data_IF_703702288233
#
_entry.id   IF_703702288233
#
_cell.length_a   1.000
_cell.length_b   1.000
_cell.length_c   1.000
_cell.angle_alpha   90.00
_cell.angle_beta   90.00
_cell.angle_gamma   90.00
#
_symmetry.space_group_name_H-M   'P 1'
#
loop_
_entity.id
_entity.type
_entity.pdbx_description
1 polymer ?
#
# COMPACT_ATOMS: atom_id res chain seq x y z
N UNK A 1 25.73 0.15 -24.50
CA UNK A 1 24.97 1.30 -24.26
C UNK A 1 24.74 1.46 -22.72
N UNK A 2 24.66 3.66 -22.89
CA UNK A 2 24.83 3.90 -21.41
C UNK A 2 23.56 3.54 -20.47
N UNK A 3 23.99 2.82 -19.26
CA UNK A 3 23.21 2.54 -18.61
C UNK A 3 22.35 3.46 -17.82
N UNK A 4 21.09 3.37 -17.34
CA UNK A 4 20.00 4.62 -17.09
C UNK A 4 21.24 5.22 -15.72
N UNK A 5 20.72 6.59 -15.03
CA UNK A 5 21.26 6.85 -13.89
C UNK A 5 20.30 7.06 -13.39
N UNK A 6 20.08 6.95 -11.90
CA UNK A 6 19.45 6.94 -11.10
C UNK A 6 18.48 8.28 -10.40
N UNK A 7 17.59 8.87 -10.77
CA UNK A 7 17.31 9.92 -10.60
C UNK A 7 16.49 10.27 -9.29
N UNK A 8 17.06 11.11 -8.62
CA UNK A 8 17.14 11.70 -7.25
C UNK A 8 15.25 11.89 -6.70
N UNK A 9 14.83 12.74 -7.78
CA UNK A 9 13.53 13.22 -7.84
C UNK A 9 12.37 12.30 -7.89
N UNK A 10 12.30 10.69 -8.49
CA UNK A 10 11.86 9.65 -8.58
C UNK A 10 12.23 8.52 -7.54
N UNK A 11 13.05 9.20 -6.43
CA UNK A 11 13.03 8.18 -5.45
C UNK A 11 14.28 7.14 -5.77
N UNK A 12 14.84 6.83 -6.95
CA UNK A 12 15.23 5.97 -7.66
C UNK A 12 16.47 5.19 -6.94
N UNK A 13 16.33 4.12 -6.68
CA UNK A 13 17.62 2.74 -5.59
C UNK A 13 17.28 1.52 -6.53
N UNK A 14 18.56 1.53 -7.32
CA UNK A 14 18.42 0.27 -8.41
C UNK A 14 19.35 -0.93 -7.63
N UNK A 15 18.35 -1.88 -7.37
CA UNK A 15 19.12 -2.92 -6.90
C UNK A 15 19.80 -3.29 -7.66
N UNK A 16 21.02 -3.77 -7.24
CA UNK A 16 22.29 -4.65 -7.75
C UNK A 16 22.46 -6.29 -7.31
N UNK A 17 22.03 -6.62 -6.56
CA UNK A 17 22.07 -8.25 -6.06
C UNK A 17 20.92 -8.98 -6.95
N UNK A 18 21.11 -9.57 -7.78
CA UNK A 18 20.78 -10.26 -8.50
C UNK A 18 20.12 -11.45 -8.16
N UNK A 19 20.94 -11.95 -7.05
CA UNK A 19 20.17 -13.39 -6.16
C UNK A 19 18.87 -13.08 -5.00
N UNK A 20 18.94 -11.38 -4.59
CA UNK A 20 17.88 -10.85 -4.31
C UNK A 20 16.55 -10.45 -4.87
N UNK A 21 17.04 -9.82 -6.01
CA UNK A 21 16.19 -9.30 -7.11
C UNK A 21 15.78 -10.84 -7.54
N UNK A 22 16.11 -11.88 -7.93
CA UNK A 22 15.23 -13.12 -7.89
C UNK A 22 14.43 -13.78 -6.70
N UNK A 23 14.68 -13.63 -5.43
CA UNK A 23 14.05 -14.23 -4.25
C UNK A 23 12.55 -12.70 -4.09
N UNK A 24 12.76 -11.38 -4.64
CA UNK A 24 12.05 -10.93 -4.46
C UNK A 24 11.08 -10.87 -5.82
N UNK A 25 11.29 -11.54 -6.98
CA UNK A 25 10.25 -11.68 -7.77
C UNK A 25 10.00 -12.87 -8.03
N UNK A 26 10.18 -13.89 -7.22
CA UNK A 26 9.93 -15.18 -6.62
C UNK A 26 8.75 -15.47 -5.89
N UNK A 27 8.61 -14.30 -5.28
CA UNK A 27 7.24 -13.74 -4.08
C UNK A 27 5.97 -13.69 -4.70
N UNK A 28 5.75 -13.62 -6.07
CA UNK A 28 4.43 -13.53 -6.88
C UNK A 28 4.40 -15.34 -7.16
N UNK A 29 4.81 -16.53 -6.66
CA UNK A 29 4.53 -17.55 -6.94
C UNK A 29 3.56 -18.21 -6.04
N UNK A 30 3.78 -17.57 -4.84
CA UNK A 30 3.03 -17.80 -3.91
C UNK A 30 1.68 -17.17 -3.94
N UNK A 31 1.19 -15.89 -4.64
CA UNK A 31 0.06 -15.47 -5.32
C UNK A 31 -0.46 -16.34 -6.09
N UNK A 32 -2.14 -15.75 -6.18
CA UNK A 32 -2.67 -16.71 -7.59
C UNK A 32 -2.16 -16.48 -8.76
N UNK A 33 -2.46 -17.57 -9.16
CA UNK A 33 -1.40 -17.74 -11.16
C UNK A 33 -2.22 -17.29 -11.86
N UNK A 34 -2.90 -15.33 -11.63
CA UNK A 34 -3.00 -14.20 -12.78
C UNK A 34 -1.87 -13.90 -13.24
N UNK A 35 -2.34 -12.73 -14.10
CA UNK A 35 -1.16 -11.68 -14.82
C UNK A 35 -0.83 -10.96 -13.53
N UNK A 36 0.37 -10.35 -13.89
CA UNK A 36 1.22 -9.39 -12.66
C UNK A 36 1.44 -8.07 -13.25
N UNK A 37 1.38 -7.24 -12.39
CA UNK A 37 1.47 -5.54 -12.78
C UNK A 37 2.99 -5.17 -12.06
N UNK A 38 3.93 -4.78 -12.54
CA UNK A 38 5.23 -4.41 -11.85
C UNK A 38 5.45 -3.58 -12.00
N UNK A 39 5.52 -2.57 -10.55
CA UNK A 39 5.55 -0.95 -10.86
C UNK A 39 6.96 -0.70 -10.50
N UNK A 40 7.57 0.26 -11.70
CA UNK A 40 8.85 0.93 -11.15
C UNK A 40 9.89 -0.09 -11.76
N UNK A 41 9.93 -0.59 -13.10
CA UNK A 41 10.65 -1.81 -13.25
C UNK A 41 12.47 -1.04 -13.39
N UNK A 42 12.76 -0.11 -13.70
CA UNK A 42 13.93 0.96 -13.73
C UNK A 42 14.41 0.01 -15.28
N UNK A 43 15.83 -0.69 -14.65
CA UNK A 43 16.57 -1.33 -15.88
C UNK A 43 15.95 -2.41 -16.02
N UNK A 44 14.76 -3.12 -15.15
CA UNK A 44 14.39 -5.02 -15.30
C UNK A 44 14.91 -5.64 -14.71
N UNK A 45 15.89 -5.57 -13.53
CA UNK A 45 16.10 -6.05 -12.30
C UNK A 45 15.05 -7.25 -11.65
N UNK A 46 14.03 -6.86 -11.49
CA UNK A 46 13.08 -7.93 -11.16
C UNK A 46 12.58 -8.28 -12.15
N UNK A 47 12.16 -7.92 -13.27
CA UNK A 47 11.54 -7.70 -14.45
C UNK A 47 12.19 -9.45 -15.39
N UNK A 48 13.26 -9.41 -15.76
CA UNK A 48 14.32 -10.22 -16.13
C UNK A 48 13.69 -11.82 -15.47
N UNK A 49 13.37 -11.88 -14.08
CA UNK A 49 13.13 -13.08 -13.73
C UNK A 49 11.42 -13.23 -13.68
N UNK A 50 10.34 -12.34 -13.72
CA UNK A 50 9.27 -11.81 -13.89
C UNK A 50 8.65 -12.81 -15.38
N UNK A 51 9.55 -12.34 -15.95
CA UNK A 51 9.27 -12.64 -17.68
C UNK A 51 9.45 -13.86 -17.80
N UNK A 52 10.42 -14.50 -17.13
CA UNK A 52 10.26 -16.53 -17.16
C UNK A 52 9.32 -17.28 -16.59
N UNK A 53 8.27 -16.40 -16.21
CA UNK A 53 7.42 -17.15 -15.40
C UNK A 53 6.07 -17.33 -16.27
N UNK A 54 5.64 -18.56 -16.17
CA UNK A 54 4.22 -18.99 -17.01
C UNK A 54 2.68 -18.02 -16.93
N UNK A 55 3.39 -16.80 -17.04
CA UNK A 55 2.38 -16.08 -16.98
C UNK A 55 2.53 -14.54 -17.59
N UNK A 56 1.37 -13.71 -17.95
CA UNK A 56 1.24 -12.09 -18.22
C UNK A 56 2.02 -11.59 -17.57
N UNK A 57 2.69 -10.68 -17.68
CA UNK A 57 3.49 -9.68 -16.81
C UNK A 57 3.59 -8.42 -17.97
N UNK A 58 2.94 -7.22 -17.36
CA UNK A 58 2.97 -6.04 -17.58
C UNK A 58 4.01 -5.08 -16.79
N UNK A 59 4.44 -3.83 -17.34
CA UNK A 59 5.37 -3.39 -16.41
C UNK A 59 4.88 -1.78 -16.31
N UNK A 60 4.50 -0.89 -15.19
CA UNK A 60 4.55 0.50 -15.48
C UNK A 60 5.43 1.22 -15.10
N UNK A 61 6.22 1.89 -16.02
CA UNK A 61 7.54 3.02 -15.47
C UNK A 61 6.87 4.62 -15.92
N UNK A 62 7.00 5.73 -14.88
CA UNK A 62 7.30 6.93 -15.41
C UNK A 62 8.69 7.32 -16.10
N UNK A 63 9.55 6.65 -15.32
CA UNK A 63 10.91 7.69 -16.26
C UNK A 63 11.17 6.97 -17.86
N UNK A 64 11.10 7.72 -18.47
CA UNK A 64 10.74 7.63 -20.41
C UNK A 64 12.73 7.00 -20.56
N UNK A 65 13.39 7.14 -19.83
CA UNK A 65 15.09 6.74 -20.26
C UNK A 65 14.54 5.28 -19.58
N UNK A 66 14.18 5.06 -18.61
CA UNK A 66 14.31 3.12 -18.38
C UNK A 66 12.82 2.94 -19.01
N UNK A 67 11.84 3.53 -19.76
CA UNK A 67 11.07 3.05 -20.49
C UNK A 67 11.92 2.20 -21.61
N UNK A 68 12.50 3.49 -22.83
CA UNK A 68 13.79 3.25 -23.59
C UNK A 68 14.65 2.14 -23.33
N UNK A 69 15.01 1.94 -22.31
CA UNK A 69 15.56 0.56 -22.12
C UNK A 69 15.25 -0.20 -22.08
N UNK A 70 14.09 -0.61 -21.56
CA UNK A 70 13.09 -1.48 -20.76
C UNK A 70 13.01 -1.89 -22.89
N UNK A 71 12.47 -1.46 -23.86
CA UNK A 71 11.88 -1.56 -25.61
C UNK A 71 13.15 -2.13 -25.85
N UNK A 72 14.27 -1.62 -25.46
CA UNK A 72 15.05 -2.36 -26.14
C UNK A 72 16.02 -3.68 -25.92
N UNK A 73 15.85 -3.79 -24.34
CA UNK A 73 16.66 -4.96 -23.43
C UNK A 73 15.44 -6.06 -23.45
N UNK A 74 14.22 -5.63 -23.38
CA UNK A 74 12.98 -6.64 -23.01
C UNK A 74 12.11 -6.79 -24.51
N UNK A 75 12.50 -7.21 -25.53
CA UNK A 75 11.69 -6.90 -26.53
C UNK A 75 10.14 -8.12 -26.73
N UNK A 76 10.52 -9.04 -25.61
CA UNK A 76 9.41 -9.93 -25.59
C UNK A 76 7.88 -9.03 -24.99
N UNK A 77 8.45 -7.73 -23.64
CA UNK A 77 7.64 -7.29 -23.53
C UNK A 77 6.96 -5.87 -23.64
N UNK A 78 7.80 -6.10 -25.31
CA UNK A 78 7.80 -4.33 -26.20
C UNK A 78 6.10 -4.29 -26.06
N UNK A 79 4.80 -4.27 -26.10
CA UNK A 79 3.71 -3.96 -25.82
C UNK A 79 2.91 -3.87 -24.54
N UNK A 80 3.69 -4.29 -23.84
CA UNK A 80 3.45 -4.70 -22.40
C UNK A 80 4.00 -3.56 -21.27
N UNK A 81 4.64 -2.69 -21.65
CA UNK A 81 5.66 -1.80 -21.11
C UNK A 81 4.48 -0.41 -20.96
N UNK A 82 4.06 0.19 -19.88
CA UNK A 82 3.62 1.34 -19.85
C UNK A 82 3.93 2.26 -19.66
N UNK A 83 3.96 3.54 -20.04
CA UNK A 83 4.95 4.87 -19.99
C UNK A 83 4.44 5.49 -19.06
N UNK A 84 3.73 5.24 -17.94
CA UNK A 84 2.85 6.03 -17.43
C UNK A 84 2.80 6.24 -15.85
N UNK A 85 2.35 7.56 -14.90
CA UNK A 85 2.21 7.38 -13.76
C UNK A 85 1.24 6.44 -12.78
N UNK A 86 1.77 5.57 -12.02
CA UNK A 86 1.00 4.58 -11.57
C UNK A 86 -0.20 5.18 -11.26
N UNK A 87 0.07 6.21 -10.31
CA UNK A 87 -1.07 6.79 -9.33
C UNK A 87 -2.23 7.66 -10.03
N UNK A 88 -1.71 7.61 -11.31
CA UNK A 88 -3.09 8.56 -12.42
C UNK A 88 -3.62 7.44 -13.09
N UNK A 89 -3.17 6.65 -12.98
CA UNK A 89 -3.70 5.32 -14.27
C UNK A 89 -5.19 4.81 -13.41
N UNK A 90 -6.13 5.03 -14.56
CA UNK A 90 -7.23 3.26 -13.94
C UNK A 90 -6.86 2.16 -14.50
N UNK A 91 -6.71 1.64 -13.49
CA UNK A 91 -6.02 -0.17 -12.55
C UNK A 91 -7.30 -0.98 -13.56
N UNK A 92 -8.18 -0.62 -13.58
CA UNK A 92 -9.50 -1.91 -14.84
C UNK A 92 -8.77 -1.49 -16.24
N UNK A 93 -8.04 -0.66 -16.61
CA UNK A 93 -7.71 -0.29 -18.39
C UNK A 93 -6.65 -1.48 -18.25
N UNK A 94 -5.66 -2.01 -17.01
CA UNK A 94 -4.59 -2.68 -17.39
C UNK A 94 -4.76 -4.17 -18.04
N UNK A 95 -5.31 -4.97 -17.49
CA UNK A 95 -6.01 -6.20 -17.58
C UNK A 95 -7.19 -6.85 -18.14
N UNK A 96 -8.21 -5.44 -18.65
CA UNK A 96 -9.56 -5.45 -19.06
C UNK A 96 -10.57 -5.87 -17.92
N UNK A 97 -10.41 -5.04 -16.88
CA UNK A 97 -11.50 -5.77 -15.59
C UNK A 97 -10.79 -6.62 -14.92
N UNK A 98 -10.04 -7.46 -15.69
CA UNK A 98 -9.05 -9.34 -14.41
C UNK A 98 -8.62 -8.76 -13.31
N UNK A 99 -8.41 -9.67 -12.81
CA UNK A 99 -7.35 -8.94 -11.36
C UNK A 99 -6.35 -9.50 -11.87
N UNK A 100 -5.14 -9.25 -11.15
CA UNK A 100 -3.88 -9.36 -11.30
C UNK A 100 -3.22 -9.12 -10.05
N UNK A 101 -1.63 -9.96 -9.61
CA UNK A 101 -1.02 -9.50 -9.01
C UNK A 101 0.31 -8.15 -8.76
N UNK A 102 -0.07 -7.65 -7.58
CA UNK A 102 1.11 -6.51 -8.10
C UNK A 102 2.19 -6.28 -7.23
N UNK A 103 3.14 -6.30 -7.72
CA UNK A 103 4.86 -6.22 -7.27
C UNK A 103 5.56 -5.23 -7.41
N UNK A 104 7.05 -5.06 -7.08
CA UNK A 104 7.83 -4.26 -7.43
C UNK A 104 8.75 -4.01 -6.38
N UNK A 105 9.92 -3.48 -6.70
CA UNK A 105 10.92 -2.37 -5.79
C UNK A 105 10.26 -1.38 -6.01
N UNK A 106 9.27 -0.84 -5.16
CA UNK A 106 8.78 0.48 -4.99
C UNK A 106 9.28 1.88 -4.86
N UNK A 107 9.40 2.94 -5.23
CA UNK A 107 9.60 3.64 -5.05
C UNK A 107 9.40 4.49 -4.01
N UNK A 108 10.46 4.51 -2.71
CA UNK A 108 9.78 5.19 -1.34
C UNK A 108 9.00 6.03 -0.89
N UNK A 109 9.17 7.39 -1.87
CA UNK A 109 8.68 8.46 -2.01
C UNK A 109 7.09 8.53 -2.12
N UNK A 110 6.79 6.99 -2.65
CA UNK A 110 5.19 7.36 -2.92
C UNK A 110 4.82 5.47 -2.69
N UNK A 111 5.04 4.79 -1.52
CA UNK A 111 5.19 3.91 -1.35
C UNK A 111 3.78 3.78 -0.80
N UNK A 112 3.42 4.57 0.11
CA UNK A 112 2.28 4.64 0.95
C UNK A 112 0.92 5.13 -0.11
N UNK A 113 1.03 5.71 -1.02
CA UNK A 113 -0.03 6.22 -2.08
C UNK A 113 -0.09 5.23 -3.03
N UNK A 114 1.15 4.20 -3.23
CA UNK A 114 0.31 3.33 -4.10
C UNK A 114 -0.40 2.24 -3.59
N UNK A 115 0.04 2.00 -2.38
CA UNK A 115 -0.66 0.93 -0.99
C UNK A 115 -2.07 1.35 -1.30
N UNK A 116 -2.41 2.94 -0.91
CA UNK A 116 -3.92 3.68 -0.58
C UNK A 116 -4.37 3.36 -1.96
N UNK A 117 -3.63 3.66 -3.31
CA UNK A 117 -4.57 3.26 -4.84
C UNK A 117 -4.97 1.38 -4.84
N UNK A 118 -3.87 0.78 -4.28
CA UNK A 118 -4.30 -0.48 -4.49
C UNK A 118 -5.48 -0.97 -3.19
N UNK A 119 -5.64 -0.64 -2.12
CA UNK A 119 -7.30 -0.05 -1.53
C UNK A 119 -8.51 -0.08 -2.33
N UNK A 120 -8.30 1.27 -3.19
CA UNK A 120 -9.17 1.64 -4.11
C UNK A 120 -9.63 0.60 -5.06
N UNK A 121 -9.31 -0.05 -5.46
CA UNK A 121 -8.56 -1.54 -6.84
C UNK A 121 -8.83 -2.40 -5.75
N UNK A 122 -9.17 -2.83 -4.49
CA UNK A 122 -9.00 -4.24 -3.53
C UNK A 122 -9.56 -5.53 -4.95
N UNK A 123 -10.63 -5.25 -5.68
CA UNK A 123 -11.20 -6.00 -5.84
C UNK A 123 -10.78 -6.75 -7.47
N UNK A 124 -9.61 -5.84 -7.26
CA UNK A 124 -8.76 -5.92 -8.58
C UNK A 124 -7.20 -7.09 -8.06
N UNK A 125 -6.87 -6.64 -6.95
CA UNK A 125 -5.52 -6.71 -6.86
C UNK A 125 -5.47 -8.00 -5.66
N UNK A 126 -5.58 -9.33 -5.54
CA UNK A 126 -5.99 -10.12 -4.39
C UNK A 126 -4.72 -10.46 -3.90
N UNK A 127 -3.33 -10.15 -4.64
CA UNK A 127 -2.05 -10.21 -4.20
C UNK A 127 -1.32 -9.08 -4.05
N UNK A 128 -0.40 -8.50 -3.22
CA UNK A 128 0.49 -7.49 -4.04
C UNK A 128 2.11 -8.10 -3.08
N UNK A 129 2.73 -7.63 -3.77
CA UNK A 129 4.48 -8.28 -2.85
C UNK A 129 5.00 -7.12 -3.41
N UNK A 130 6.60 -7.38 -2.82
CA UNK A 130 7.48 -6.16 -3.10
C UNK A 130 8.00 -6.02 -1.98
N UNK A 131 9.29 -5.02 -2.53
CA UNK A 131 10.01 -4.11 -1.73
C UNK A 131 9.50 -2.99 -1.44
N UNK A 132 9.89 -2.74 0.04
CA UNK A 132 9.53 -1.09 0.75
C UNK A 132 10.19 -0.88 1.52
N UNK A 133 10.73 0.44 2.04
CA UNK A 133 11.29 0.59 3.49
C UNK A 133 11.09 -0.42 4.54
N UNK A 134 11.74 -0.64 5.71
CA UNK A 134 11.98 -1.46 6.56
C UNK A 134 10.91 -1.09 7.43
N UNK A 135 10.68 0.29 7.53
CA UNK A 135 9.91 1.36 8.87
C UNK A 135 8.25 1.03 8.41
N UNK A 136 8.16 0.90 6.93
CA UNK A 136 6.99 0.80 6.58
C UNK A 136 6.51 -0.51 6.62
N UNK A 137 7.23 -1.10 6.25
CA UNK A 137 6.70 -2.73 6.64
C UNK A 137 6.07 -3.27 7.85
N UNK A 138 7.32 -2.65 9.13
CA UNK A 138 7.11 -2.93 9.77
C UNK A 138 5.60 -1.86 10.56
N UNK A 139 5.35 -0.57 10.25
CA UNK A 139 4.27 -0.30 9.83
C UNK A 139 2.59 -1.07 9.68
N UNK A 140 2.97 -1.84 8.50
CA UNK A 140 2.10 -2.55 7.65
C UNK A 140 1.34 -3.58 8.21
N UNK A 141 2.63 -4.45 8.72
CA UNK A 141 2.57 -5.49 9.82
C UNK A 141 2.28 -5.38 11.18
N UNK A 142 2.17 -3.95 11.60
CA UNK A 142 1.71 -4.05 12.84
C UNK A 142 0.23 -3.75 13.79
N UNK A 143 0.43 -4.59 14.94
CA UNK A 143 -0.70 -4.88 15.86
C UNK A 143 -0.88 -3.49 16.71
N UNK A 144 -2.05 -3.66 17.30
CA UNK A 144 -2.98 -2.80 18.25
C UNK A 144 -1.63 -3.09 19.74
N UNK A 145 -1.50 -1.37 20.07
CA UNK A 145 -0.26 -1.46 21.28
C UNK A 145 1.08 -1.54 20.64
N UNK A 146 1.46 -1.45 19.57
CA UNK A 146 2.75 -1.41 18.86
C UNK A 146 2.87 0.48 18.84
N UNK A 147 4.05 0.75 18.41
CA UNK A 147 4.74 1.82 18.31
C UNK A 147 4.35 2.05 16.92
N UNK A 148 4.45 1.45 16.04
CA UNK A 148 4.44 1.71 14.89
C UNK A 148 2.80 1.43 14.16
N UNK A 149 1.97 0.96 15.00
CA UNK A 149 0.75 0.77 14.33
C UNK A 149 0.53 2.07 14.13
N UNK A 150 -0.75 1.68 13.14
CA UNK A 150 -1.15 3.84 12.90
C UNK A 150 -1.83 3.71 11.48
N UNK A 151 -1.71 4.65 10.72
CA UNK A 151 -3.04 4.60 9.51
C UNK A 151 -3.01 3.51 8.84
N UNK A 152 -0.98 3.52 8.07
CA UNK A 152 -1.26 2.34 7.16
C UNK A 152 -1.53 1.17 7.71
N UNK A 153 -1.27 0.68 8.96
CA UNK A 153 -1.87 -0.81 9.62
C UNK A 153 -3.00 -1.07 9.88
N UNK A 154 -3.67 0.25 10.33
CA UNK A 154 -5.17 -0.16 10.61
C UNK A 154 -6.51 -0.22 8.84
N UNK A 155 -6.04 0.89 7.79
CA UNK A 155 -6.35 0.70 6.83
C UNK A 155 -5.80 -0.55 5.71
N UNK A 156 -5.03 -0.86 6.24
CA UNK A 156 -3.99 -2.36 5.20
C UNK A 156 -4.91 -3.97 5.53
N UNK A 157 -4.80 -3.61 6.72
CA UNK A 157 -5.16 -4.90 7.95
C UNK A 157 -6.71 -5.16 7.60
N UNK A 158 -7.26 -3.79 7.55
CA UNK A 158 -8.76 -4.36 7.00
C UNK A 158 -9.08 -5.42 6.35
N UNK A 159 -8.51 -5.15 4.59
CA UNK A 159 -8.71 -5.90 3.90
C UNK A 159 -7.95 -6.63 3.34
N UNK A 160 -6.38 -6.64 3.73
CA UNK A 160 -5.23 -7.77 3.51
C UNK A 160 -4.65 -8.26 4.67
N UNK A 161 -3.93 -9.56 5.07
CA UNK A 161 -2.92 -10.47 5.63
C UNK A 161 -1.51 -9.79 4.70
N UNK A 162 -0.72 -9.05 6.18
CA UNK A 162 0.44 -8.78 5.65
C UNK A 162 1.48 -9.67 6.07
N UNK A 163 2.48 -10.22 5.11
CA UNK A 163 3.47 -10.61 5.84
C UNK A 163 4.79 -9.96 5.52
N UNK A 164 5.98 -9.56 6.56
CA UNK A 164 7.07 -9.77 6.57
C UNK A 164 8.07 -10.76 6.01
N UNK A 165 8.50 -10.69 4.69
CA UNK A 165 9.27 -11.84 4.22
C UNK A 165 10.65 -12.00 4.78
N UNK A 166 11.30 -10.85 4.53
CA UNK A 166 12.49 -10.95 5.05
C UNK A 166 13.07 -9.12 4.77
N UNK A 167 14.07 -9.07 5.38
CA UNK A 167 14.86 -7.38 5.20
C UNK A 167 16.10 -7.79 4.12
N UNK A 168 16.36 -6.19 3.74
CA UNK A 168 17.50 -6.38 2.84
C UNK A 168 17.76 -5.01 3.26
N UNK A 169 19.18 -4.93 3.48
CA UNK A 169 20.71 -4.23 3.87
C UNK A 169 20.85 -3.42 2.40
N UNK A 170 20.74 -1.72 2.89
CA UNK A 170 21.08 -1.34 2.14
C UNK A 170 22.48 -0.97 1.39
N UNK A 171 23.55 -1.55 1.56
CA UNK A 171 24.63 -2.09 0.70
C UNK A 171 24.25 -2.53 -1.01
N UNK A 172 23.07 -3.30 -0.55
CA UNK A 172 22.66 -4.23 -2.08
C UNK A 172 21.75 -2.78 -3.39
N UNK A 173 22.40 -2.05 -3.07
CA UNK A 173 21.79 -0.92 -3.98
C UNK A 173 22.44 0.72 -4.49
N UNK A 174 22.20 1.47 -5.87
CA UNK A 174 22.83 1.83 -6.21
C UNK A 174 21.88 3.42 -6.47
N UNK A 175 22.17 4.37 -6.20
CA UNK A 175 22.89 4.36 -4.78
C UNK A 175 22.17 3.91 -3.54
N UNK A 176 22.96 3.69 -2.47
CA UNK A 176 22.70 3.08 -1.31
C UNK A 176 21.66 3.19 -0.60
N UNK A 177 20.47 3.42 -0.56
CA UNK A 177 19.14 4.49 0.72
C UNK A 177 20.07 4.69 1.94
N UNK A 178 19.35 5.69 3.02
CA UNK A 178 20.10 5.73 4.30
C UNK A 178 19.41 4.60 4.95
N UNK A 179 18.49 3.85 4.88
CA UNK A 179 17.49 2.53 6.37
C UNK A 179 17.80 1.15 5.08
N UNK A 180 17.04 0.30 5.78
CA UNK A 180 17.34 -0.99 5.07
C UNK A 180 15.64 -0.85 5.03
N UNK A 181 15.66 -2.07 3.90
CA UNK A 181 14.49 -2.57 3.29
C UNK A 181 13.93 -3.39 3.62
N UNK A 182 12.61 -4.01 3.19
CA UNK A 182 12.02 -5.01 4.07
C UNK A 182 11.03 -5.94 2.55
N UNK A 183 10.99 -7.14 2.29
CA UNK A 183 10.04 -7.56 1.44
C UNK A 183 8.96 -8.06 2.12
N UNK A 184 7.39 -7.45 1.20
CA UNK A 184 6.26 -7.72 2.08
C UNK A 184 5.58 -8.78 1.12
N UNK A 185 4.32 -9.75 1.60
CA UNK A 185 3.30 -10.16 1.13
C UNK A 185 2.47 -9.78 1.42
N UNK A 186 0.96 -9.00 0.94
CA UNK A 186 -0.06 -8.74 1.34
C UNK A 186 -1.18 -9.98 0.32
N UNK A 187 -1.73 -10.50 1.26
CA UNK A 187 -3.32 -11.25 0.43
C UNK A 187 -4.35 -10.53 1.01
N UNK A 188 -5.47 -10.83 0.23
CA UNK A 188 -6.77 -10.39 0.43
C UNK A 188 -7.50 -11.28 1.65
N UNK A 189 -7.68 -10.78 2.68
CA UNK A 189 -8.23 -11.00 3.80
C UNK A 189 -10.10 -11.89 2.90
N UNK A 190 -11.03 -12.57 3.97
CA UNK A 190 -12.29 -13.14 3.08
C UNK A 190 -12.84 -11.64 3.90
N UNK A 191 -12.53 -10.59 4.30
CA UNK A 191 -13.16 -9.66 4.43
C UNK A 191 -14.07 -8.52 2.57
N UNK A 192 -15.32 -9.26 2.69
CA UNK A 192 -16.06 -8.79 1.36
C UNK A 192 -17.08 -6.89 1.99
N UNK A 193 -17.32 -7.19 3.18
CA UNK A 193 -18.06 -6.28 3.27
C UNK A 193 -17.39 -5.69 5.16
N UNK A 194 -16.86 -4.63 5.16
CA UNK A 194 -16.23 -4.34 6.37
C UNK A 194 -17.13 -4.16 7.38
N UNK A 195 -18.56 -3.86 7.25
CA UNK A 195 -19.30 -3.80 8.57
C UNK A 195 -19.64 -2.35 8.70
N UNK A 196 -19.13 -1.27 8.02
CA UNK A 196 -19.35 -0.13 7.77
C UNK A 196 -18.70 0.63 7.10
N UNK A 197 -19.34 2.41 6.86
CA UNK A 197 -18.99 2.68 5.41
C UNK A 197 -17.91 3.38 5.70
N UNK A 198 -17.09 2.73 4.89
CA UNK A 198 -15.56 2.87 4.29
C UNK A 198 -15.03 4.05 3.97
N UNK A 199 -15.42 5.15 3.42
CA UNK A 199 -15.19 6.48 3.60
C UNK A 199 -14.90 7.09 4.52
N UNK A 200 -16.10 6.92 5.51
CA UNK A 200 -15.72 7.25 6.92
C UNK A 200 -15.36 6.71 7.64
N UNK A 201 -15.20 5.42 7.89
CA UNK A 201 -13.83 4.64 8.25
C UNK A 201 -12.33 5.48 8.28
N UNK A 202 -11.87 5.02 7.04
CA UNK A 202 -10.87 6.05 6.45
C UNK A 202 -10.77 7.31 6.68
N UNK A 203 -11.70 7.71 6.55
CA UNK A 203 -11.78 9.44 6.99
C UNK A 203 -11.53 9.24 8.89
N UNK A 204 -12.24 8.63 9.35
CA UNK A 204 -12.18 8.52 11.33
C UNK A 204 -10.99 8.21 11.45
N UNK A 205 -10.34 7.10 10.89
CA UNK A 205 -8.76 6.26 11.16
C UNK A 205 -7.78 7.16 10.71
N UNK A 206 -7.65 8.26 9.72
CA UNK A 206 -6.58 9.48 9.22
C UNK A 206 -6.93 10.36 10.51
N UNK A 207 -8.34 11.00 10.86
CA UNK A 207 -8.61 12.29 11.97
C UNK A 207 -8.08 11.65 13.14
N UNK A 208 -8.36 10.11 14.04
CA UNK A 208 -7.72 10.32 15.28
C UNK A 208 -6.68 9.95 15.41
N UNK A 209 -5.97 9.10 14.51
CA UNK A 209 -4.29 9.36 14.30
C UNK A 209 -3.85 10.23 13.66
N UNK A 210 -4.04 11.51 13.48
CA UNK A 210 -3.25 12.89 13.37
C UNK A 210 -3.02 13.79 15.13
N UNK A 211 -3.52 12.73 15.79
CA UNK A 211 -3.48 13.57 17.07
C UNK A 211 -3.51 11.79 17.75
N UNK A 212 -2.65 11.16 17.72
CA UNK A 212 -2.42 10.09 17.73
C UNK A 212 -2.24 9.92 19.58
N UNK A 213 -1.08 10.81 20.07
CA UNK A 213 -1.31 11.01 21.43
C UNK A 213 -2.20 11.14 22.51
N UNK A 214 -3.22 11.45 22.10
CA UNK A 214 -4.54 12.17 22.91
C UNK A 214 -6.06 11.16 22.86
N UNK A 215 -7.02 11.06 23.54
CA UNK A 215 -7.97 10.10 23.55
C UNK A 215 -8.63 10.27 22.92
N UNK A 216 -9.83 9.30 22.30
CA UNK A 216 -10.45 9.53 20.93
C UNK A 216 -11.16 10.34 21.45
N UNK A 217 -11.94 11.00 23.15
CA UNK A 217 -12.84 11.80 23.03
C UNK A 217 -12.58 13.39 22.83
N UNK A 218 -11.15 13.28 22.77
CA UNK A 218 -10.22 14.49 21.77
C UNK A 218 -10.10 14.95 20.86
N UNK A 219 -10.00 13.96 19.93
CA UNK A 219 -9.49 14.04 18.68
C UNK A 219 -11.18 13.98 17.53
N UNK A 220 -12.19 13.25 18.00
CA UNK A 220 -13.03 12.86 17.36
C UNK A 220 -13.82 14.38 17.46
N UNK A 221 -13.77 15.06 18.21
CA UNK A 221 -14.13 16.75 18.07
C UNK A 221 -14.13 17.28 16.56
N UNK A 222 -12.98 16.71 16.07
CA UNK A 222 -12.69 17.43 14.60
C UNK A 222 -13.67 16.53 13.80
N UNK A 223 -14.88 15.54 13.74
CA UNK A 223 -15.42 14.66 13.00
C UNK A 223 -16.99 15.82 12.99
N UNK A 224 -17.34 16.62 13.76
CA UNK A 224 -18.30 17.43 14.44
C UNK A 224 -17.81 18.56 14.24
N UNK A 225 -17.87 19.60 13.16
CA UNK A 225 -17.48 21.18 13.03
C UNK A 225 -17.97 21.89 13.06
N UNK A 226 -18.72 22.55 14.26
CA UNK A 226 -19.35 23.82 14.24
C UNK A 226 -20.56 23.12 15.28
N UNK A 227 -20.36 21.57 15.36
CA UNK A 227 -21.36 21.10 16.27
C UNK A 227 -21.68 20.50 17.37
N UNK A 228 -22.31 20.28 18.69
CA UNK A 228 -21.86 19.59 19.44
C UNK A 228 -22.58 18.27 19.36
N UNK A 229 -22.10 16.76 19.73
CA UNK A 229 -22.71 15.80 19.55
C UNK A 229 -23.64 15.48 20.94
N UNK A 230 -24.43 14.37 20.90
CA UNK A 230 -25.12 14.55 22.20
C UNK A 230 -24.35 14.38 23.49
N UNK A 231 -25.30 14.53 25.00
CA UNK A 231 -24.92 14.75 25.65
C UNK A 231 -23.15 13.69 26.41
N UNK A 232 -24.30 12.47 26.05
CA UNK A 232 -23.70 11.13 26.51
C UNK A 232 -22.46 10.82 25.28
N UNK A 233 -22.51 11.36 24.68
CA UNK A 233 -21.73 10.70 22.99
C UNK A 233 -19.62 10.56 23.68
N UNK A 234 -19.12 10.91 24.46
CA UNK A 234 -17.97 10.80 24.94
C UNK A 234 -17.67 9.94 25.93
N UNK A 235 -18.94 9.38 26.53
CA UNK A 235 -18.77 9.09 27.91
C UNK A 235 -18.54 7.20 28.11
N UNK A 236 -18.39 6.83 26.58
CA UNK A 236 -18.21 5.36 27.09
C UNK A 236 -17.18 4.88 27.01
N UNK A 237 -16.84 4.44 27.33
CA UNK A 237 -14.96 3.45 28.08
C UNK A 237 -14.22 3.53 26.81
N UNK A 238 -14.32 3.46 25.30
CA UNK A 238 -13.32 3.62 24.26
C UNK A 238 -13.30 4.99 24.08
N UNK A 239 -13.81 6.13 24.52
CA UNK A 239 -13.51 7.35 24.18
C UNK A 239 -12.44 7.69 25.42
N UNK A 240 -11.76 7.17 26.08
CA UNK A 240 -10.38 7.36 26.97
C UNK A 240 -9.09 6.58 26.45
N UNK A 241 -9.55 5.84 25.57
CA UNK A 241 -8.50 5.15 24.57
C UNK A 241 -7.88 6.17 23.23
N UNK A 242 -6.61 6.03 23.44
CA UNK A 242 -5.55 6.02 22.10
C UNK A 242 -6.08 5.25 20.22
N UNK A 243 -6.28 6.31 19.35
CA UNK A 243 -6.44 5.42 17.95
C UNK A 243 -5.25 4.10 18.46
N UNK A 244 -3.84 4.65 18.61
CA UNK A 244 -2.90 3.02 18.45
C UNK A 244 -3.04 1.99 19.45
N UNK A 245 -4.10 1.97 20.58
CA UNK A 245 -4.90 0.74 21.29
C UNK A 245 -5.97 -0.12 20.50
N UNK A 246 -6.88 0.66 19.82
CA UNK A 246 -8.25 -0.14 19.08
C UNK A 246 -7.49 -0.98 17.68
N UNK A 247 -8.19 -2.56 18.27
CA UNK A 247 -8.39 -2.88 16.82
C UNK A 247 -9.24 -2.77 15.55
N UNK A 248 -8.83 -3.42 14.64
CA UNK A 248 -9.83 -3.06 13.44
C UNK A 248 -11.39 -3.16 13.29
N UNK A 249 -11.52 -3.75 14.44
CA UNK A 249 -13.34 -4.28 14.72
C UNK A 249 -13.74 -3.40 15.83
N UNK A 250 -13.00 -2.72 16.60
CA UNK A 250 -13.25 -1.56 17.25
C UNK A 250 -13.54 -0.50 16.71
N UNK A 251 -12.70 -0.04 15.60
CA UNK A 251 -12.70 1.16 14.43
C UNK A 251 -13.81 0.67 13.86
N UNK A 252 -14.10 -0.24 13.23
CA UNK A 252 -15.33 -0.85 12.67
C UNK A 252 -16.46 0.01 13.73
N UNK A 253 -16.75 -0.93 14.62
CA UNK A 253 -17.85 -0.38 15.78
C UNK A 253 -17.57 1.18 16.12
N UNK A 254 -16.76 1.54 16.19
CA UNK A 254 -16.87 3.20 16.48
C UNK A 254 -16.95 4.27 14.82
N UNK A 255 -16.61 3.42 13.74
CA UNK A 255 -17.15 4.63 12.44
C UNK A 255 -19.00 4.16 12.83
N UNK A 256 -19.24 3.37 13.03
CA UNK A 256 -20.72 3.13 13.37
C UNK A 256 -21.26 4.09 13.85
N UNK A 257 -20.68 3.70 15.53
CA UNK A 257 -21.25 4.71 16.16
C UNK A 257 -20.97 6.15 15.94
N UNK A 258 -20.06 6.67 15.72
CA UNK A 258 -19.88 7.96 15.02
C UNK A 258 -20.83 8.17 13.72
N UNK A 259 -20.96 7.39 12.78
CA UNK A 259 -21.29 7.81 11.49
C UNK A 259 -23.35 7.85 12.12
N UNK A 260 -23.43 7.26 12.99
CA UNK A 260 -24.96 7.36 13.76
C UNK A 260 -25.50 8.95 14.25
N UNK A 261 -24.25 9.21 15.03
CA UNK A 261 -24.27 10.51 14.95
C UNK A 261 -23.82 11.88 13.88
N UNK A 262 -23.19 11.62 13.36
CA UNK A 262 -23.23 12.13 12.36
C UNK A 262 -24.39 12.44 11.15
N UNK A 263 -25.64 11.23 11.16
CA UNK A 263 -26.66 11.43 10.54
C UNK A 263 -27.40 12.16 11.62
N UNK A 264 -27.50 11.99 12.58
CA UNK A 264 -28.69 12.50 13.53
C UNK A 264 -28.84 14.25 13.49
N UNK A 265 -27.04 14.55 13.84
CA UNK A 265 -26.70 16.34 12.99
C UNK A 265 -26.74 16.48 11.98
N UNK A 266 -27.52 14.92 10.69
CA UNK A 266 -27.59 15.92 9.61
C UNK A 266 -25.87 16.56 8.74
N UNK A 267 -25.16 15.67 9.32
CA UNK A 267 -23.36 16.12 8.45
C UNK A 267 -23.38 14.77 7.15
N UNK A 268 -24.42 13.74 7.36
CA UNK A 268 -23.63 13.03 6.68
C UNK A 268 -25.34 12.34 6.15
N UNK A 269 -24.96 11.70 4.79
CA UNK A 269 -26.42 11.17 4.52
C UNK A 269 -26.46 9.61 5.02
#
# INVERSE_FOLDING_TARGET
>A
MKAVKPKKNLGQHFLTDLNIAKRIADTVDACPDIPVLEIGPGMGVLTQYLVEKPRLVKAVEIDSESVAYLHENFPTLKDNIIGEDFLRMDLNQIFDGKQFVLTGNYPYDISSQIFFKMLDYKDLIPCCTGMIQREVALRMASEPGNKAYGILSVLIQAWYDVEYLFTVDEGVFNPPPKVKSAVIRMTRNEVTDLGCDEKLFKRLVKTVFNQRRKMLRVSLKQMFPGVTPREDFYTTDIMTKRPGQLSIQQFVELTNYVGEELKRLELIK
#
